data_IF_617287535686
#
_entry.id   IF_617287535686
#
_cell.length_a   1.000
_cell.length_b   1.000
_cell.length_c   1.000
_cell.angle_alpha   90.00
_cell.angle_beta   90.00
_cell.angle_gamma   90.00
#
_symmetry.space_group_name_H-M   'P 1'
#
loop_
_entity.id
_entity.type
_entity.pdbx_description
1 polymer ?
#
# COMPACT_ATOMS: atom_id res chain seq x y z
N UNK A 1 -76.60 83.43 5.35
CA UNK A 1 -75.47 84.14 5.11
C UNK A 1 -76.01 84.78 6.17
N UNK A 2 -74.76 85.26 7.27
CA UNK A 2 -73.43 84.31 7.74
C UNK A 2 -73.54 84.25 8.70
N UNK A 3 -73.12 83.24 9.09
CA UNK A 3 -71.85 83.22 10.51
C UNK A 3 -72.82 83.06 11.75
N UNK A 4 -71.63 82.89 13.02
CA UNK A 4 -70.95 81.84 13.77
C UNK A 4 -70.62 81.81 15.48
N UNK A 5 -70.42 80.97 15.96
CA UNK A 5 -69.25 79.49 16.16
C UNK A 5 -69.64 78.72 17.45
N UNK A 6 -69.26 77.45 17.13
CA UNK A 6 -68.56 76.84 18.20
C UNK A 6 -68.87 76.81 20.05
N UNK A 7 -69.84 75.84 20.04
CA UNK A 7 -69.42 74.51 20.69
C UNK A 7 -68.83 74.61 21.96
N UNK A 8 -69.38 74.93 23.19
CA UNK A 8 -68.65 74.53 24.34
C UNK A 8 -69.32 73.25 25.13
N UNK A 9 -69.73 72.18 24.09
CA UNK A 9 -70.80 71.26 24.86
C UNK A 9 -69.80 69.73 24.55
N UNK A 10 -68.33 69.93 24.39
CA UNK A 10 -67.37 68.82 23.89
C UNK A 10 -66.15 68.52 24.88
N UNK A 11 -66.90 69.29 26.53
CA UNK A 11 -65.68 68.74 27.05
C UNK A 11 -65.83 68.30 28.62
N UNK A 12 -67.07 66.97 28.59
CA UNK A 12 -67.48 66.25 30.05
C UNK A 12 -67.38 64.72 29.08
N UNK A 13 -66.84 64.69 28.07
CA UNK A 13 -66.43 63.38 27.89
C UNK A 13 -64.95 62.88 27.51
N UNK A 14 -64.67 63.26 28.53
CA UNK A 14 -62.72 62.82 27.93
C UNK A 14 -62.41 62.70 30.11
N UNK A 15 -63.40 61.79 30.85
CA UNK A 15 -62.32 61.88 31.86
C UNK A 15 -62.48 60.42 32.63
N UNK A 16 -63.26 58.84 31.77
CA UNK A 16 -63.93 58.19 31.77
C UNK A 16 -63.22 56.88 31.34
N UNK A 17 -62.76 56.82 30.55
CA UNK A 17 -62.08 55.78 29.77
C UNK A 17 -60.24 56.02 29.58
N UNK A 18 -59.67 56.71 30.97
CA UNK A 18 -58.05 56.52 31.31
C UNK A 18 -58.13 55.83 32.60
N UNK A 19 -59.47 54.77 32.69
CA UNK A 19 -58.70 53.30 33.30
C UNK A 19 -59.03 52.21 32.80
N UNK A 20 -58.57 51.21 32.61
CA UNK A 20 -58.13 49.76 31.91
C UNK A 20 -58.03 49.75 30.35
N UNK A 21 -56.64 50.47 29.94
CA UNK A 21 -55.70 49.66 28.87
C UNK A 21 -54.57 49.76 29.44
N UNK A 22 -54.50 48.48 30.33
CA UNK A 22 -53.11 48.34 30.41
C UNK A 22 -52.16 47.74 29.45
N UNK A 23 -51.16 49.08 28.81
CA UNK A 23 -49.98 48.65 27.64
C UNK A 23 -49.96 47.36 27.45
N UNK A 24 -50.37 45.87 27.22
CA UNK A 24 -49.38 45.28 26.89
C UNK A 24 -48.80 45.64 25.33
N UNK A 25 -47.05 46.08 26.05
CA UNK A 25 -46.21 46.36 25.05
C UNK A 25 -46.46 45.76 23.93
N UNK A 26 -46.69 46.90 22.81
CA UNK A 26 -46.73 46.14 21.43
C UNK A 26 -45.34 45.55 21.44
N UNK A 27 -45.35 44.26 20.98
CA UNK A 27 -44.26 43.28 20.66
C UNK A 27 -44.41 44.09 19.10
N UNK A 28 -43.55 44.52 18.72
CA UNK A 28 -43.49 44.96 17.32
C UNK A 28 -42.64 43.75 16.47
N UNK A 29 -43.43 42.64 16.09
CA UNK A 29 -42.72 41.13 15.23
C UNK A 29 -42.73 41.84 13.95
N UNK A 30 -41.90 42.91 13.86
CA UNK A 30 -41.34 42.92 12.55
C UNK A 30 -41.59 42.25 11.44
N UNK A 31 -42.36 41.85 10.80
CA UNK A 31 -42.50 40.56 10.34
C UNK A 31 -41.61 39.76 8.78
N UNK A 32 -40.77 40.73 8.78
CA UNK A 32 -39.10 40.79 8.11
C UNK A 32 -37.78 40.75 8.90
N UNK A 33 -37.73 40.42 10.06
CA UNK A 33 -36.16 40.59 10.92
C UNK A 33 -35.63 39.08 10.74
N UNK A 34 -36.66 38.01 10.57
CA UNK A 34 -35.96 36.45 10.32
C UNK A 34 -35.50 36.69 8.83
N UNK A 35 -35.94 37.44 8.20
CA UNK A 35 -35.46 37.58 6.30
C UNK A 35 -34.30 38.19 6.36
N UNK A 36 -33.93 39.65 7.07
CA UNK A 36 -32.53 39.84 7.45
C UNK A 36 -31.49 39.10 8.42
N UNK A 37 -32.07 38.45 8.81
CA UNK A 37 -31.27 37.61 9.44
C UNK A 37 -30.48 36.18 9.02
N UNK A 38 -31.35 35.79 8.18
CA UNK A 38 -31.29 34.54 7.15
C UNK A 38 -30.32 35.29 5.83
N UNK A 39 -30.70 36.14 5.70
CA UNK A 39 -29.61 36.41 4.42
C UNK A 39 -28.09 37.12 4.67
N UNK A 40 -27.68 37.23 6.42
CA UNK A 40 -27.05 37.37 6.50
C UNK A 40 -25.87 35.44 6.99
N UNK A 41 -26.85 35.31 7.58
CA UNK A 41 -26.66 33.75 7.74
C UNK A 41 -26.57 32.55 7.07
N UNK A 42 -27.24 33.02 6.14
CA UNK A 42 -26.99 31.33 4.91
C UNK A 42 -26.04 31.40 3.95
N UNK A 43 -25.49 33.07 3.40
CA UNK A 43 -24.02 32.52 2.74
C UNK A 43 -22.93 32.63 3.89
N UNK A 44 -22.69 33.15 4.91
CA UNK A 44 -21.75 33.00 6.25
C UNK A 44 -21.47 31.09 5.92
N UNK A 45 -22.50 30.62 5.89
CA UNK A 45 -22.67 28.84 6.57
C UNK A 45 -22.91 28.22 4.97
N UNK A 46 -23.04 29.22 4.09
CA UNK A 46 -22.97 28.43 2.44
C UNK A 46 -21.29 28.26 2.39
N UNK A 47 -20.22 29.65 2.78
CA UNK A 47 -19.28 30.15 2.72
C UNK A 47 -18.09 29.38 3.46
N UNK A 48 -18.63 28.29 4.59
CA UNK A 48 -17.93 28.03 5.78
C UNK A 48 -18.00 26.69 4.70
N UNK A 49 -19.42 25.73 4.67
CA UNK A 49 -19.12 24.47 4.07
C UNK A 49 -18.36 24.72 2.38
N UNK A 50 -18.21 25.57 1.68
CA UNK A 50 -17.54 25.65 0.60
C UNK A 50 -15.84 25.60 1.20
N UNK A 51 -15.61 26.49 1.95
CA UNK A 51 -14.44 25.99 2.28
C UNK A 51 -14.02 24.43 2.92
N UNK A 52 -14.94 24.47 3.57
CA UNK A 52 -15.01 22.76 4.29
C UNK A 52 -14.78 21.63 3.53
N UNK A 53 -15.20 21.77 2.19
CA UNK A 53 -15.78 20.99 0.47
C UNK A 53 -14.20 21.51 0.02
N UNK A 54 -13.60 22.13 -0.03
CA UNK A 54 -12.26 22.43 -0.44
C UNK A 54 -11.33 21.96 0.34
N UNK A 55 -11.23 22.02 1.38
CA UNK A 55 -10.08 21.67 2.07
C UNK A 55 -10.11 20.11 2.29
N UNK A 56 -11.48 19.53 2.22
CA UNK A 56 -11.35 17.90 1.79
C UNK A 56 -10.97 17.60 0.69
N UNK A 57 -11.25 18.38 -0.35
CA UNK A 57 -10.59 18.20 -2.18
C UNK A 57 -9.29 17.97 -1.98
N UNK A 58 -8.50 19.64 -1.47
CA UNK A 58 -6.82 19.09 -1.01
C UNK A 58 -6.35 18.04 -0.62
N UNK A 59 -7.01 17.27 0.64
CA UNK A 59 -6.53 16.40 1.12
C UNK A 59 -6.90 15.47 0.14
N UNK A 60 -7.84 14.89 -0.40
CA UNK A 60 -8.21 13.97 -1.54
C UNK A 60 -7.08 14.09 -2.83
N UNK A 61 -6.21 15.02 -2.97
CA UNK A 61 -5.04 15.34 -4.03
C UNK A 61 -4.05 15.00 -3.04
N UNK A 62 -3.75 15.36 -2.07
CA UNK A 62 -2.41 14.90 -0.85
C UNK A 62 -2.16 13.46 -0.74
N UNK A 63 -3.33 12.92 -0.43
CA UNK A 63 -3.93 11.72 -0.32
C UNK A 63 -3.38 10.84 -1.31
N UNK A 64 -3.69 11.19 -2.76
CA UNK A 64 -3.42 10.00 -3.83
C UNK A 64 -1.73 10.67 -4.30
N UNK A 65 -1.34 11.80 -4.27
CA UNK A 65 0.18 12.08 -4.41
C UNK A 65 1.10 11.19 -3.55
N UNK A 66 0.90 11.44 -2.60
CA UNK A 66 1.13 10.75 -1.49
C UNK A 66 1.09 8.99 -1.59
N UNK A 67 0.39 8.42 -2.07
CA UNK A 67 -0.15 7.46 -2.10
C UNK A 67 1.05 6.46 -3.39
N UNK A 68 1.09 7.56 -4.46
CA UNK A 68 1.44 7.48 -5.58
C UNK A 68 3.43 7.90 -5.36
N UNK A 69 3.86 8.47 -4.08
CA UNK A 69 5.04 9.00 -3.73
C UNK A 69 5.86 7.43 -2.79
N UNK A 70 4.92 7.48 -2.19
CA UNK A 70 4.85 6.27 -0.81
C UNK A 70 5.28 4.96 -2.50
N UNK A 71 4.69 4.49 -3.06
CA UNK A 71 4.95 3.38 -3.89
C UNK A 71 5.67 4.07 -4.73
N UNK A 72 5.92 4.26 -5.52
CA UNK A 72 7.50 4.69 -5.81
C UNK A 72 8.38 5.15 -5.18
N UNK A 73 8.86 5.52 -4.01
CA UNK A 73 9.59 5.52 -3.26
C UNK A 73 10.26 4.16 -2.82
N UNK A 74 8.81 3.01 -2.44
CA UNK A 74 9.98 1.72 -2.16
C UNK A 74 9.96 1.17 -3.45
N UNK A 75 9.13 1.58 -4.25
CA UNK A 75 9.88 0.53 -5.89
C UNK A 75 11.20 0.86 -5.88
N UNK A 76 11.48 2.23 -6.54
CA UNK A 76 12.75 2.63 -6.11
C UNK A 76 13.96 1.94 -5.56
N UNK A 77 13.32 2.20 -4.02
CA UNK A 77 14.34 1.40 -3.29
C UNK A 77 14.42 -0.01 -3.26
N UNK A 78 14.17 -0.94 -3.93
CA UNK A 78 14.13 -2.39 -4.51
C UNK A 78 15.14 -2.38 -5.47
N UNK A 79 14.77 -1.26 -6.48
CA UNK A 79 15.65 -1.36 -7.78
C UNK A 79 17.30 -0.76 -7.46
N UNK A 80 17.51 0.35 -6.13
CA UNK A 80 18.50 0.78 -5.85
C UNK A 80 19.61 0.45 -5.87
N UNK A 81 19.72 -1.08 -5.68
CA UNK A 81 20.90 -2.04 -5.74
C UNK A 81 21.51 -1.87 -6.58
N UNK A 82 20.84 -1.97 -8.10
CA UNK A 82 21.39 -1.82 -9.65
C UNK A 82 21.44 -1.11 -10.34
N UNK A 83 21.45 0.57 -9.23
CA UNK A 83 21.51 1.41 -10.26
C UNK A 83 22.77 2.33 -9.32
N UNK A 84 23.94 2.64 -9.82
CA UNK A 84 24.70 3.12 -9.59
C UNK A 84 24.82 4.91 -9.68
N UNK A 85 24.15 5.03 -10.21
CA UNK A 85 24.06 6.52 -10.63
C UNK A 85 22.73 7.35 -9.86
N UNK A 86 22.93 8.47 -9.02
CA UNK A 86 21.61 8.98 -8.46
C UNK A 86 20.67 9.70 -9.69
N UNK A 87 21.29 10.29 -10.53
CA UNK A 87 20.45 10.67 -11.75
C UNK A 87 19.60 9.45 -12.51
N UNK A 88 19.94 8.61 -12.75
CA UNK A 88 19.68 7.53 -13.12
C UNK A 88 17.84 6.74 -11.98
N UNK A 89 18.46 7.29 -11.21
CA UNK A 89 17.48 6.26 -9.74
C UNK A 89 16.44 7.66 -9.92
N UNK A 90 16.96 8.80 -10.24
CA UNK A 90 16.15 10.24 -10.59
C UNK A 90 15.11 9.78 -11.62
N UNK A 91 15.52 9.85 -12.51
CA UNK A 91 15.02 9.63 -13.89
C UNK A 91 13.96 8.30 -13.69
N UNK A 92 14.40 7.09 -13.13
CA UNK A 92 13.27 5.76 -13.01
C UNK A 92 11.94 6.22 -12.10
N UNK A 93 12.79 7.10 -10.72
CA UNK A 93 11.72 7.46 -10.41
C UNK A 93 10.60 8.17 -10.51
N UNK A 94 10.96 9.32 -11.49
CA UNK A 94 10.04 10.15 -12.30
C UNK A 94 9.37 9.41 -13.81
N UNK A 95 9.80 8.66 -14.05
CA UNK A 95 8.70 7.40 -14.80
C UNK A 95 8.11 6.53 -14.42
N UNK A 96 8.44 5.96 -13.18
CA UNK A 96 7.76 5.43 -12.06
C UNK A 96 6.19 6.10 -11.72
N UNK A 97 6.70 7.61 -10.95
CA UNK A 97 5.82 8.35 -10.39
C UNK A 97 4.74 8.70 -11.17
N UNK A 98 5.24 9.04 -12.45
CA UNK A 98 4.23 9.81 -13.47
C UNK A 98 3.56 8.74 -13.75
N UNK A 99 3.62 7.15 -13.54
CA UNK A 99 3.16 6.50 -14.42
C UNK A 99 1.96 6.29 -13.63
N UNK A 100 2.32 5.68 -12.22
CA UNK A 100 1.23 5.70 -11.03
C UNK A 100 0.23 6.87 -10.97
N UNK A 101 1.11 8.01 -11.08
CA UNK A 101 0.10 9.35 -10.40
C UNK A 101 -1.02 9.22 -11.85
N UNK A 102 -1.15 9.37 -12.79
CA UNK A 102 -1.59 9.11 -14.27
C UNK A 102 -2.83 8.02 -13.70
N UNK A 103 -3.05 7.50 -13.10
CA UNK A 103 -4.14 6.65 -12.78
C UNK A 103 -5.42 7.55 -11.71
N UNK A 104 -4.72 8.62 -11.18
CA UNK A 104 -5.83 9.32 -10.74
C UNK A 104 -6.94 9.88 -10.95
N UNK A 105 -7.62 10.71 -11.13
CA UNK A 105 -8.32 11.52 -11.73
C UNK A 105 -7.95 12.95 -11.34
N UNK A 106 -8.00 13.07 -10.13
CA UNK A 106 -7.43 14.47 -9.30
C UNK A 106 -6.66 15.52 -9.43
N UNK A 107 -5.24 14.62 -9.13
CA UNK A 107 -4.38 15.34 -9.77
C UNK A 107 -4.23 15.58 -11.21
N UNK A 108 -4.66 15.10 -12.07
CA UNK A 108 -4.63 15.52 -13.30
C UNK A 108 -5.46 16.42 -13.51
N UNK A 109 -7.11 16.87 -13.20
CA UNK A 109 -8.17 17.90 -12.98
C UNK A 109 -8.04 19.27 -12.49
N UNK A 110 -7.02 19.06 -11.61
CA UNK A 110 -6.19 20.20 -10.02
C UNK A 110 -5.59 20.43 -9.83
N UNK A 111 -4.33 20.04 -10.34
CA UNK A 111 -2.88 20.41 -10.28
C UNK A 111 -2.40 21.39 -11.58
N UNK A 112 -1.50 22.35 -11.34
CA UNK A 112 -1.29 22.95 -12.21
C UNK A 112 -0.28 22.24 -13.54
N UNK A 113 -0.85 22.07 -14.52
CA UNK A 113 -0.28 20.79 -15.70
C UNK A 113 -0.87 19.35 -15.42
N UNK A 114 -1.62 19.13 -14.78
CA UNK A 114 -1.67 18.28 -14.76
C UNK A 114 -1.04 17.25 -13.71
N UNK A 115 -0.77 15.60 -14.03
CA UNK A 115 -0.04 14.98 -13.43
C UNK A 115 1.52 14.89 -14.01
N UNK A 116 1.55 15.80 -14.85
CA UNK A 116 3.08 15.99 -15.03
C UNK A 116 3.27 17.55 -14.38
N UNK A 117 2.62 17.84 -13.91
CA UNK A 117 2.80 19.21 -12.98
C UNK A 117 3.10 19.09 -11.82
N UNK A 118 3.42 17.93 -11.39
CA UNK A 118 4.21 17.54 -10.18
C UNK A 118 5.90 16.94 -10.27
N UNK A 119 6.84 18.20 -9.81
CA UNK A 119 8.18 17.79 -9.80
C UNK A 119 8.88 16.92 -8.58
N UNK A 120 9.73 16.26 -8.86
CA UNK A 120 10.73 15.66 -8.10
C UNK A 120 12.29 16.16 -8.08
N UNK A 121 12.61 17.47 -8.74
CA UNK A 121 13.55 17.21 -8.52
C UNK A 121 14.75 17.81 -7.39
N UNK A 122 13.85 17.84 -6.51
CA UNK A 122 14.91 18.12 -4.95
C UNK A 122 14.69 16.72 -4.08
N UNK A 123 14.53 15.31 -4.48
CA UNK A 123 14.86 13.81 -4.24
C UNK A 123 16.13 14.10 -4.24
N UNK A 124 16.45 13.44 -2.83
CA UNK A 124 17.91 12.72 -2.39
C UNK A 124 17.93 10.94 -2.46
N UNK A 125 18.84 10.66 -2.36
CA UNK A 125 19.29 9.16 -2.58
C UNK A 125 20.75 8.84 -2.12
N UNK A 126 20.50 9.41 -0.90
CA UNK A 126 21.95 9.27 -0.04
C UNK A 126 22.10 8.21 1.06
N UNK A 127 23.05 7.82 1.95
CA UNK A 127 23.05 7.33 2.94
C UNK A 127 22.02 5.58 2.81
N UNK A 128 21.88 5.23 1.71
CA UNK A 128 21.08 4.12 1.98
C UNK A 128 19.12 4.14 2.14
N UNK A 129 19.32 5.62 1.68
CA UNK A 129 17.59 6.29 1.70
C UNK A 129 17.73 6.34 0.47
N UNK A 130 15.85 6.69 -0.19
CA UNK A 130 15.72 7.15 -0.90
C UNK A 130 14.59 7.92 -0.68
N UNK A 131 14.10 9.11 -0.84
CA UNK A 131 13.66 10.07 -0.25
C UNK A 131 13.20 11.50 -1.44
N UNK A 132 12.22 11.11 -2.08
CA UNK A 132 11.08 11.37 -2.80
C UNK A 132 10.26 12.97 -2.18
N UNK A 133 10.98 14.26 -2.77
CA UNK A 133 10.54 15.05 -2.67
C UNK A 133 9.44 15.48 -3.70
N UNK A 134 8.49 15.84 -3.68
CA UNK A 134 7.16 15.95 -4.87
C UNK A 134 6.36 17.46 -4.30
N UNK A 135 6.96 18.31 -5.11
CA UNK A 135 6.68 19.85 -5.05
C UNK A 135 5.60 19.98 -6.50
N UNK A 136 3.96 20.88 -5.86
CA UNK A 136 3.41 20.92 -6.85
C UNK A 136 2.43 22.14 -6.46
N UNK A 137 1.51 22.40 -7.13
CA UNK A 137 0.03 23.33 -7.32
C UNK A 137 -0.94 23.16 -7.78
N UNK A 138 -1.76 23.18 -6.69
CA UNK A 138 -3.31 22.76 -6.63
C UNK A 138 -3.99 23.95 -7.29
N UNK A 139 -4.81 24.19 -8.06
CA UNK A 139 -5.75 25.34 -8.02
C UNK A 139 -6.91 25.22 -7.76
N UNK A 140 -7.47 26.01 -7.21
CA UNK A 140 -8.79 25.53 -6.37
C UNK A 140 -10.05 26.23 -7.63
N UNK A 141 -10.93 25.69 -7.37
CA UNK A 141 -12.16 25.82 -8.42
C UNK A 141 -13.28 26.73 -8.14
N UNK A 142 -12.45 27.91 -7.28
CA UNK A 142 -13.12 29.23 -6.93
C UNK A 142 -12.46 30.43 -7.55
N UNK A 143 -13.31 30.96 -8.48
CA UNK A 143 -12.69 32.28 -9.35
C UNK A 143 -12.08 33.25 -8.13
N UNK A 144 -12.70 33.19 -7.33
CA UNK A 144 -12.62 34.92 -5.81
C UNK A 144 -11.09 34.92 -5.59
N UNK A 145 -9.97 34.35 -5.68
CA UNK A 145 -8.98 34.36 -5.40
C UNK A 145 -8.03 34.09 -6.83
N UNK A 146 -7.15 35.35 -6.82
CA UNK A 146 -6.54 35.66 -8.19
C UNK A 146 -4.98 34.91 -8.05
N UNK A 147 -5.73 33.55 -8.86
CA UNK A 147 -4.15 32.92 -9.56
C UNK A 147 -3.61 32.50 -8.80
N UNK A 148 -3.11 32.41 -7.30
CA UNK A 148 -1.78 32.35 -6.37
C UNK A 148 -2.73 30.45 -5.88
N UNK A 149 -2.66 29.66 -6.54
CA UNK A 149 -3.33 28.56 -5.96
C UNK A 149 -1.83 27.59 -4.74
N UNK A 150 -2.62 26.56 -4.49
CA UNK A 150 -2.43 26.06 -3.08
C UNK A 150 -0.81 25.48 -3.61
N UNK A 151 0.11 26.34 -2.99
CA UNK A 151 1.96 25.14 -3.37
C UNK A 151 1.87 23.83 -2.19
N UNK A 152 1.90 23.01 -2.54
CA UNK A 152 2.28 21.83 -1.46
C UNK A 152 3.54 21.11 -1.75
N UNK A 153 4.21 20.55 -0.88
CA UNK A 153 5.44 19.39 -1.11
C UNK A 153 5.39 18.80 0.23
N UNK A 154 5.53 17.61 -0.87
CA UNK A 154 5.43 16.02 0.01
C UNK A 154 6.64 15.26 0.14
N UNK A 155 6.66 14.43 0.93
CA UNK A 155 8.31 13.73 1.60
C UNK A 155 7.84 12.55 1.04
N UNK A 156 8.40 11.80 0.71
CA UNK A 156 8.62 9.82 1.20
C UNK A 156 9.99 9.40 1.45
N UNK A 157 9.99 8.92 2.79
CA UNK A 157 11.14 8.51 2.43
C UNK A 157 11.60 7.01 3.21
N UNK A 158 12.40 6.06 1.85
CA UNK A 158 11.72 4.49 2.34
C UNK A 158 13.58 4.22 2.18
N UNK A 159 13.99 3.20 3.13
CA UNK A 159 14.94 2.93 3.57
C UNK A 159 15.32 1.86 1.80
N UNK A 160 16.60 1.91 1.54
CA UNK A 160 16.86 1.30 -0.01
C UNK A 160 16.93 -0.32 0.64
N UNK A 161 16.92 -1.20 -0.31
CA UNK A 161 16.80 -2.79 -0.58
C UNK A 161 18.12 -2.89 -0.28
N UNK A 162 19.05 -3.02 0.59
CA UNK A 162 20.62 -3.59 0.75
C UNK A 162 20.97 -5.38 0.56
N UNK A 163 19.23 -5.87 0.00
CA UNK A 163 19.69 -7.34 -0.03
C UNK A 163 20.44 -7.96 1.09
N UNK A 164 20.85 -9.17 0.58
CA UNK A 164 21.59 -9.95 1.70
C UNK A 164 23.19 -10.00 1.01
N UNK A 165 23.59 -8.35 1.11
CA UNK A 165 25.12 -8.27 0.80
C UNK A 165 25.77 -8.34 2.04
N UNK A 166 26.49 -9.59 1.89
CA UNK A 166 27.41 -9.18 2.79
C UNK A 166 28.54 -9.11 2.29
N UNK A 167 29.41 -8.07 3.00
CA UNK A 167 31.43 -7.46 1.92
C UNK A 167 31.50 -6.45 3.15
N UNK A 168 30.95 -5.61 4.09
CA UNK A 168 31.28 -5.11 4.90
C UNK A 168 30.51 -5.52 6.36
N UNK A 169 30.05 -6.46 6.48
CA UNK A 169 29.01 -6.25 7.97
C UNK A 169 28.96 -7.85 8.56
N UNK A 170 30.72 -8.54 8.63
CA UNK A 170 30.90 -8.75 9.86
C UNK A 170 30.93 -10.53 9.67
N UNK A 171 31.96 -11.06 9.07
CA UNK A 171 32.47 -12.28 8.96
C UNK A 171 31.81 -13.02 7.64
N UNK A 172 32.50 -12.89 6.70
CA UNK A 172 32.23 -14.12 5.38
C UNK A 172 32.12 -15.58 6.17
N UNK A 173 30.84 -15.97 6.58
CA UNK A 173 31.20 -17.24 7.17
C UNK A 173 29.48 -17.77 5.74
N UNK A 174 30.53 -18.76 5.07
CA UNK A 174 29.50 -19.64 3.98
C UNK A 174 28.36 -20.62 4.89
N UNK A 175 27.10 -19.81 4.08
CA UNK A 175 26.16 -20.34 4.81
C UNK A 175 25.65 -21.64 3.50
N UNK A 176 25.34 -22.78 4.37
CA UNK A 176 25.32 -24.33 3.81
C UNK A 176 23.71 -24.75 4.56
N UNK A 177 23.33 -25.53 3.04
CA UNK A 177 22.11 -25.95 3.05
C UNK A 177 22.25 -27.64 3.76
N UNK A 178 21.56 -27.81 4.80
CA UNK A 178 21.70 -29.33 6.31
C UNK A 178 20.00 -29.37 6.11
N UNK A 179 20.09 -30.98 6.31
CA UNK A 179 18.56 -31.91 6.27
C UNK A 179 18.71 -32.28 8.07
N UNK A 180 17.59 -32.06 8.45
CA UNK A 180 17.12 -32.28 9.67
C UNK A 180 18.33 -33.80 10.01
N UNK A 181 17.93 -34.86 9.34
CA UNK A 181 18.44 -36.44 9.24
C UNK A 181 19.49 -36.29 8.75
N UNK A 182 20.22 -34.91 8.08
CA UNK A 182 21.22 -35.36 6.80
C UNK A 182 22.26 -35.47 7.47
N UNK A 183 23.16 -36.58 6.83
CA UNK A 183 24.84 -36.86 7.40
C UNK A 183 25.51 -35.76 6.68
N UNK A 184 25.08 -35.35 5.29
CA UNK A 184 25.93 -34.04 4.64
C UNK A 184 25.59 -32.65 4.30
N UNK A 185 26.65 -31.59 4.49
CA UNK A 185 25.87 -30.36 3.53
C UNK A 185 25.83 -30.51 2.77
N UNK A 186 25.00 -29.31 2.32
CA UNK A 186 25.21 -29.11 0.39
C UNK A 186 24.97 -27.74 0.40
N UNK A 187 26.06 -27.25 -1.18
CA UNK A 187 25.89 -25.74 -1.26
C UNK A 187 25.14 -25.43 -2.15
N UNK A 188 24.60 -26.04 -3.10
CA UNK A 188 23.44 -25.64 -3.99
C UNK A 188 22.46 -26.38 -3.41
N UNK A 189 21.08 -25.34 -3.22
CA UNK A 189 19.46 -25.62 -3.04
C UNK A 189 19.01 -26.46 -3.83
N UNK A 190 19.42 -26.58 -4.95
CA UNK A 190 18.90 -27.01 -6.81
C UNK A 190 19.33 -28.34 -6.38
N UNK A 191 20.54 -28.87 -5.26
CA UNK A 191 20.74 -30.49 -5.32
C UNK A 191 20.01 -31.59 -5.45
N UNK A 192 19.91 -32.20 -6.34
CA UNK A 192 19.23 -33.56 -6.40
C UNK A 192 18.46 -34.13 -4.97
N UNK A 193 19.46 -33.76 -4.36
CA UNK A 193 19.15 -35.12 -2.69
C UNK A 193 18.42 -33.76 -1.74
N UNK A 194 18.57 -32.56 -2.19
CA UNK A 194 17.39 -32.09 -1.39
C UNK A 194 16.17 -31.47 -1.93
N UNK A 195 15.92 -31.10 -3.44
CA UNK A 195 15.13 -30.78 -4.40
C UNK A 195 14.99 -31.81 -4.92
N UNK A 196 13.97 -32.83 -4.88
CA UNK A 196 13.74 -34.17 -5.50
C UNK A 196 12.96 -34.13 -6.43
N UNK A 197 13.15 -34.40 -8.17
CA UNK A 197 12.41 -34.45 -8.88
C UNK A 197 11.27 -35.63 -8.79
N UNK A 198 10.43 -35.11 -8.02
CA UNK A 198 8.87 -36.35 -8.40
C UNK A 198 8.12 -36.34 -9.22
N UNK A 199 7.63 -37.18 -9.76
CA UNK A 199 6.19 -37.71 -10.96
C UNK A 199 5.69 -38.37 -10.71
N UNK A 200 4.32 -38.36 -10.82
CA UNK A 200 3.27 -39.36 -10.57
C UNK A 200 2.92 -39.90 -12.17
N UNK A 201 2.85 -41.69 -11.91
CA UNK A 201 3.15 -42.79 -12.77
C UNK A 201 2.18 -43.31 -12.43
N UNK A 202 1.29 -43.98 -12.75
CA UNK A 202 0.60 -45.05 -13.09
C UNK A 202 0.73 -46.51 -12.22
N UNK A 203 0.66 -47.19 -11.31
CA UNK A 203 0.61 -48.05 -10.88
C UNK A 203 1.49 -49.47 -11.19
N UNK A 204 0.42 -49.62 -12.62
CA UNK A 204 0.92 -50.80 -13.37
C UNK A 204 2.27 -50.59 -14.05
N UNK A 205 2.63 -49.01 -14.79
CA UNK A 205 3.76 -49.01 -14.99
C UNK A 205 4.45 -48.72 -14.07
N UNK A 206 5.06 -48.55 -13.30
CA UNK A 206 6.32 -48.44 -11.93
C UNK A 206 7.35 -49.88 -12.37
N UNK A 207 6.55 -50.96 -12.53
CA UNK A 207 7.36 -52.21 -12.87
C UNK A 207 8.28 -52.08 -14.69
N UNK A 208 7.81 -51.57 -15.10
CA UNK A 208 8.62 -51.11 -16.46
C UNK A 208 9.21 -49.94 -16.25
N UNK A 209 9.36 -48.98 -14.97
CA UNK A 209 9.99 -47.88 -15.22
C UNK A 209 11.19 -48.13 -14.70
N UNK A 210 12.41 -47.52 -14.86
CA UNK A 210 13.74 -47.31 -13.89
C UNK A 210 14.27 -45.88 -13.29
N UNK A 211 14.91 -46.18 -12.68
CA UNK A 211 15.40 -44.89 -12.06
C UNK A 211 16.34 -44.58 -13.17
N UNK A 212 17.57 -43.10 -12.90
CA UNK A 212 18.47 -42.63 -13.56
C UNK A 212 19.60 -43.41 -13.38
N UNK A 213 19.57 -44.26 -12.40
CA UNK A 213 20.76 -45.36 -11.94
C UNK A 213 19.96 -46.76 -12.64
N UNK A 214 19.42 -47.13 -13.60
CA UNK A 214 18.54 -48.38 -13.89
C UNK A 214 18.51 -48.99 -13.09
N UNK A 215 17.95 -48.56 -11.54
CA UNK A 215 17.83 -49.23 -10.32
C UNK A 215 16.07 -49.82 -10.58
N UNK A 216 15.46 -50.65 -9.98
CA UNK A 216 14.32 -50.71 -10.18
C UNK A 216 13.85 -50.11 -9.21
N UNK A 217 12.35 -49.54 -8.88
CA UNK A 217 11.24 -49.23 -7.63
C UNK A 217 10.66 -50.09 -7.21
N UNK A 218 10.86 -50.12 -5.88
CA UNK A 218 10.49 -50.86 -4.21
C UNK A 218 9.57 -50.46 -3.74
N UNK A 219 8.11 -50.98 -3.30
CA UNK A 219 7.73 -50.11 -2.00
C UNK A 219 8.18 -50.04 -1.26
N UNK A 220 7.87 -48.18 -0.94
CA UNK A 220 8.18 -47.60 0.22
C UNK A 220 6.93 -48.08 2.02
N UNK A 221 7.97 -48.94 2.68
CA UNK A 221 7.68 -49.56 3.50
C UNK A 221 6.99 -48.48 5.17
N UNK A 222 7.06 -47.23 4.71
CA UNK A 222 6.70 -45.84 5.50
C UNK A 222 4.91 -45.46 4.97
N UNK A 223 4.91 -45.80 3.60
CA UNK A 223 3.53 -45.32 2.99
C UNK A 223 2.91 -46.16 2.21
N UNK A 224 3.48 -47.47 1.46
CA UNK A 224 2.69 -48.30 0.89
C UNK A 224 2.38 -49.62 1.98
N UNK A 225 1.30 -49.98 2.17
CA UNK A 225 0.85 -50.83 3.13
C UNK A 225 0.16 -52.24 2.07
N UNK A 226 0.69 -53.55 2.28
CA UNK A 226 0.71 -54.55 1.06
C UNK A 226 -0.78 -54.88 0.52
N UNK A 227 -1.79 -53.78 1.11
CA UNK A 227 -3.08 -54.35 0.62
C UNK A 227 -4.30 -52.74 -0.13
N UNK A 228 -3.02 -51.61 -0.11
CA UNK A 228 -3.02 -50.67 -1.03
C UNK A 228 -3.47 -50.66 -2.10
N UNK A 229 -4.58 -50.26 -3.04
CA UNK A 229 -4.59 -50.49 -4.16
C UNK A 229 -4.67 -48.98 -4.52
N UNK A 230 -3.80 -48.60 -5.23
CA UNK A 230 -3.06 -47.24 -5.94
C UNK A 230 -3.54 -47.41 -7.18
N UNK A 231 -4.07 -46.29 -7.91
CA UNK A 231 -4.11 -45.50 -9.05
C UNK A 231 -2.73 -45.35 -9.65
N UNK A 232 -2.62 -43.91 -8.75
CA UNK A 232 -0.95 -43.27 -9.21
C UNK A 232 0.00 -43.53 -8.00
N UNK A 233 1.11 -43.48 -8.20
CA UNK A 233 2.46 -43.54 -6.92
C UNK A 233 3.21 -42.38 -7.76
N UNK A 234 4.21 -42.03 -6.72
CA UNK A 234 4.92 -40.75 -6.33
C UNK A 234 6.32 -41.83 -6.62
N UNK A 235 7.13 -41.18 -7.52
CA UNK A 235 8.84 -41.92 -7.99
C UNK A 235 9.15 -40.69 -8.01
N UNK A 236 10.82 -41.13 -7.45
CA UNK A 236 12.23 -40.06 -8.20
C UNK A 236 12.93 -40.44 -8.78
N UNK A 237 13.70 -39.47 -10.12
CA UNK A 237 14.76 -39.78 -10.84
C UNK A 237 15.77 -40.24 -10.25
N UNK A 238 16.27 -40.39 -8.71
CA UNK A 238 17.29 -41.07 -7.78
C UNK A 238 17.28 -41.91 -7.30
N UNK A 239 15.85 -42.08 -6.47
CA UNK A 239 15.28 -42.98 -5.48
C UNK A 239 15.08 -44.51 -5.98
N UNK A 240 14.63 -45.42 -4.88
CA UNK A 240 14.58 -46.99 -5.37
C UNK A 240 13.28 -47.04 -4.99
N UNK A 241 12.73 -46.33 -4.40
CA UNK A 241 11.41 -46.23 -3.68
C UNK A 241 10.04 -45.90 -4.61
N UNK A 242 8.61 -46.46 -4.20
CA UNK A 242 7.20 -45.65 -4.79
C UNK A 242 6.76 -45.47 -3.71
N UNK A 243 5.73 -44.26 -3.62
CA UNK A 243 5.16 -43.81 -2.97
C UNK A 243 3.89 -43.71 -3.16
N UNK A 244 2.91 -44.20 -2.27
CA UNK A 244 1.28 -43.74 -2.30
C UNK A 244 1.59 -42.30 -1.79
N UNK A 245 1.57 -41.24 -1.59
CA UNK A 245 1.57 -39.97 -1.26
C UNK A 245 2.50 -38.80 -1.08
N UNK A 246 2.69 -38.25 -1.44
CA UNK A 246 3.80 -37.10 -1.73
C UNK A 246 4.12 -36.36 0.32
N UNK A 247 2.91 -36.36 1.15
CA UNK A 247 3.17 -36.34 2.37
C UNK A 247 4.19 -37.54 3.05
N UNK A 248 4.46 -38.33 2.24
CA UNK A 248 5.85 -39.46 2.38
C UNK A 248 6.71 -38.65 3.46
N UNK A 249 7.48 -39.25 4.19
CA UNK A 249 8.97 -38.69 5.34
C UNK A 249 10.26 -39.34 4.37
N UNK A 250 10.01 -39.85 3.20
CA UNK A 250 11.07 -40.20 2.09
C UNK A 250 11.03 -39.25 1.24
N UNK A 251 9.93 -38.72 0.99
CA UNK A 251 10.05 -37.64 0.18
C UNK A 251 9.90 -35.87 0.10
N UNK A 252 9.52 -35.65 1.91
CA UNK A 252 9.66 -34.50 2.15
C UNK A 252 10.77 -34.34 2.39
N UNK A 253 11.62 -32.91 2.56
CA UNK A 253 12.99 -32.83 3.19
C UNK A 253 12.61 -31.58 4.16
N UNK A 254 13.17 -31.58 5.38
CA UNK A 254 13.26 -30.29 5.79
C UNK A 254 14.40 -29.70 5.71
N UNK A 255 15.15 -28.44 5.49
CA UNK A 255 16.07 -27.65 4.98
C UNK A 255 15.84 -26.89 5.92
N UNK A 256 17.55 -26.84 6.14
CA UNK A 256 17.81 -25.27 7.09
C UNK A 256 19.01 -24.91 6.29
N UNK A 257 19.41 -23.28 6.21
CA UNK A 257 20.38 -22.51 6.05
C UNK A 257 21.04 -22.57 7.28
N UNK A 258 22.31 -22.75 7.74
CA UNK A 258 23.22 -22.24 8.86
C UNK A 258 24.57 -22.37 8.29
N UNK A 259 25.12 -21.15 8.88
CA UNK A 259 26.46 -20.95 8.58
C UNK A 259 27.81 -22.43 8.66
N UNK A 260 28.82 -22.43 7.94
CA UNK A 260 29.37 -23.75 7.90
C UNK A 260 30.27 -24.06 9.20
N UNK A 261 30.00 -22.67 10.13
CA UNK A 261 30.65 -23.22 11.59
C UNK A 261 29.88 -23.78 12.73
N UNK A 262 28.38 -23.89 12.18
CA UNK A 262 27.35 -24.98 13.07
C UNK A 262 27.17 -26.44 12.54
N UNK A 263 27.27 -26.79 11.25
CA UNK A 263 27.31 -27.80 10.53
C UNK A 263 27.66 -29.13 11.06
N UNK A 264 28.53 -28.91 12.22
CA UNK A 264 28.53 -30.02 13.41
C UNK A 264 29.70 -31.65 12.80
N UNK A 265 30.78 -31.28 12.01
CA UNK A 265 31.25 -31.73 11.08
C UNK A 265 30.41 -33.10 10.04
N UNK A 266 29.39 -32.47 9.68
CA UNK A 266 29.07 -33.32 8.68
C UNK A 266 29.94 -33.41 7.52
N UNK A 267 29.77 -34.11 6.51
CA UNK A 267 30.72 -34.22 5.50
C UNK A 267 30.51 -33.45 4.00
N UNK A 268 31.03 -33.06 3.49
CA UNK A 268 30.67 -32.10 1.71
C UNK A 268 29.54 -33.57 1.09
N UNK A 269 28.48 -32.91 0.02
CA UNK A 269 27.88 -33.65 -0.49
C UNK A 269 28.91 -33.89 -1.95
N UNK A 270 28.97 -35.18 -2.11
CA UNK A 270 29.61 -35.64 -3.19
C UNK A 270 29.58 -34.82 -4.38
N UNK A 271 27.90 -34.28 -4.52
CA UNK A 271 27.65 -33.56 -6.00
C UNK A 271 27.64 -32.43 -6.07
N UNK A 272 27.89 -31.44 -4.72
CA UNK A 272 27.42 -30.24 -4.35
C UNK A 272 28.12 -29.37 -3.59
N UNK A 273 29.03 -30.33 -2.50
CA UNK A 273 29.96 -29.38 -1.85
C UNK A 273 31.36 -29.17 -2.05
N UNK A 274 31.85 -29.69 -3.61
CA UNK A 274 33.18 -29.21 -4.16
C UNK A 274 33.03 -27.68 -5.36
N UNK A 275 31.84 -27.64 -5.44
CA UNK A 275 31.64 -26.28 -6.13
C UNK A 275 32.15 -25.16 -5.04
N UNK A 276 33.42 -24.61 -5.78
CA UNK A 276 33.40 -23.07 -5.51
C UNK A 276 34.28 -22.50 -7.52
#
# INVERSE_FOLDING_TARGET
>A
VPQTKSSYFFKFYISSVTSCIKKTPLYIRVKASYTLEAAVIIPMVAGFFAVLLLFFRILQIETQVQEALVYTSRKVATEASMVESPTALLASAEAVFQKELRQYLLPDKYVKRGYLGVSLLESSFDRGYVELNADYTIKLPIGFFNEKGVRVSQTSKSRMWTGDADSNCGQNEDYVYVTEHGTVYHRNRECNYLDLTIRAVNYADVGTKRNKNEHKYYACSSCVAEKMWLSNVYITDYGTCYHASLGCSGLKRTIYLIPISEVGGKGACSKCGSHY
#
